data_IF_697064853916
#
_entry.id   IF_697064853916
#
_cell.length_a   1.000
_cell.length_b   1.000
_cell.length_c   1.000
_cell.angle_alpha   90.00
_cell.angle_beta   90.00
_cell.angle_gamma   90.00
#
_symmetry.space_group_name_H-M   'P 1'
#
loop_
_entity.id
_entity.type
_entity.pdbx_description
1 polymer ?
#
# COMPACT_ATOMS: atom_id res chain seq x y z
N UNK A 1 20.44 -3.65 -19.80
CA UNK A 1 19.65 -4.59 -19.17
C UNK A 1 18.87 -4.56 -20.09
N UNK A 2 17.67 -5.50 -19.51
CA UNK A 2 15.97 -5.17 -19.91
C UNK A 2 15.40 -5.18 -18.84
N UNK A 3 14.49 -3.89 -18.22
CA UNK A 3 13.84 -3.53 -17.27
C UNK A 3 12.43 -3.98 -17.01
N UNK A 4 12.37 -4.67 -18.33
CA UNK A 4 11.05 -4.31 -18.61
C UNK A 4 10.52 -5.64 -17.85
N UNK A 5 9.32 -5.35 -17.64
CA UNK A 5 7.94 -6.47 -17.20
C UNK A 5 8.17 -7.16 -18.08
N UNK A 6 8.17 -8.66 -17.09
CA UNK A 6 7.86 -9.93 -17.91
C UNK A 6 6.61 -10.43 -17.51
N UNK A 7 5.38 -10.45 -18.26
CA UNK A 7 4.10 -10.83 -17.71
C UNK A 7 4.14 -12.01 -17.10
N UNK A 8 4.95 -12.95 -17.83
CA UNK A 8 4.93 -14.56 -17.10
C UNK A 8 5.76 -14.21 -15.51
N UNK A 9 6.54 -13.29 -15.29
CA UNK A 9 7.50 -13.44 -14.05
C UNK A 9 6.56 -13.29 -12.70
N UNK A 10 6.12 -14.00 -11.81
CA UNK A 10 5.32 -13.79 -10.10
C UNK A 10 5.90 -12.63 -9.73
N UNK A 11 5.06 -11.43 -9.65
CA UNK A 11 4.72 -10.18 -9.01
C UNK A 11 4.04 -10.24 -7.83
N UNK A 12 4.75 -9.63 -6.60
CA UNK A 12 4.12 -9.36 -5.76
C UNK A 12 3.94 -7.39 -5.11
N UNK A 13 2.68 -7.59 -4.75
CA UNK A 13 1.93 -6.61 -4.62
C UNK A 13 1.33 -6.43 -3.33
N UNK A 14 2.39 -5.73 -2.44
CA UNK A 14 2.20 -5.68 -0.79
C UNK A 14 1.24 -4.43 -0.72
N UNK A 15 0.79 -4.71 0.68
CA UNK A 15 -0.15 -3.49 0.93
C UNK A 15 -0.54 -3.20 2.33
N UNK A 16 -0.41 -1.88 2.82
CA UNK A 16 -0.14 -2.40 4.51
C UNK A 16 -1.08 -1.59 5.28
N UNK A 17 -1.58 -1.83 5.81
CA UNK A 17 -2.65 -0.92 6.65
C UNK A 17 -2.52 -0.83 8.19
N UNK A 18 -2.65 0.54 9.03
CA UNK A 18 -2.84 0.53 10.36
C UNK A 18 -3.51 -0.51 10.68
N UNK A 19 -3.08 -1.14 11.80
CA UNK A 19 -4.83 -2.25 12.93
C UNK A 19 -4.96 -1.29 13.63
N UNK A 20 -5.07 -0.27 13.96
CA UNK A 20 -6.00 0.29 14.94
C UNK A 20 -7.02 0.82 14.55
N UNK A 21 -8.13 0.74 13.37
CA UNK A 21 -8.87 1.40 12.75
C UNK A 21 -10.07 0.09 13.07
N UNK A 22 -10.49 0.34 12.75
CA UNK A 22 -11.80 -0.26 12.55
C UNK A 22 -12.03 -1.26 11.25
N UNK A 23 -12.09 -2.74 11.03
CA UNK A 23 -11.93 -3.58 9.77
C UNK A 23 -12.76 -3.29 8.76
N UNK A 24 -13.83 -2.84 9.05
CA UNK A 24 -13.97 -2.04 7.57
C UNK A 24 -13.33 -0.78 7.06
N UNK A 25 -12.68 -0.40 7.61
CA UNK A 25 -12.31 1.33 7.46
C UNK A 25 -11.09 0.56 6.98
N UNK A 26 -10.54 -0.45 7.34
CA UNK A 26 -9.21 -1.35 7.03
C UNK A 26 -9.19 -1.62 5.70
N UNK A 27 -10.02 -2.38 5.11
CA UNK A 27 -10.53 -3.30 4.19
C UNK A 27 -10.60 -1.96 3.14
N UNK A 28 -11.73 -0.55 3.01
CA UNK A 28 -11.98 0.11 2.25
C UNK A 28 -10.89 1.02 1.85
N UNK A 29 -9.60 1.06 3.09
CA UNK A 29 -8.25 1.93 2.44
C UNK A 29 -7.07 0.74 1.86
N UNK A 30 -7.27 -0.44 2.13
CA UNK A 30 -6.54 -1.45 1.65
C UNK A 30 -6.96 -1.90 0.07
N UNK A 31 -8.15 -1.17 -0.32
CA UNK A 31 -8.71 -1.26 -1.70
C UNK A 31 -8.05 -0.15 -2.27
N UNK A 32 -8.16 1.57 -1.86
CA UNK A 32 -7.70 2.37 -2.21
C UNK A 32 -5.82 2.23 -2.42
N UNK A 33 -5.36 1.86 -1.57
CA UNK A 33 -3.55 1.52 -1.71
C UNK A 33 -3.43 0.11 -3.03
N UNK A 34 -4.06 -0.20 -3.09
CA UNK A 34 -3.74 -1.41 -4.17
C UNK A 34 -4.53 -0.74 -5.48
N UNK A 35 -5.56 -0.09 -5.33
CA UNK A 35 -5.60 1.10 -6.72
C UNK A 35 -4.79 2.07 -6.90
N UNK A 36 -4.15 2.81 -5.68
CA UNK A 36 -3.56 3.66 -6.18
C UNK A 36 -1.74 3.20 -6.85
N UNK A 37 -1.33 2.25 -6.00
CA UNK A 37 -0.10 1.79 -6.31
C UNK A 37 -0.57 0.88 -7.57
N UNK A 38 -1.09 0.53 -8.06
CA UNK A 38 -1.48 -0.40 -9.00
C UNK A 38 -1.07 0.35 -10.41
N UNK A 39 -0.08 -0.53 -11.27
CA UNK A 39 0.33 0.16 -12.52
C UNK A 39 -0.74 -0.12 -13.43
N UNK A 40 -1.76 -0.80 -13.58
CA UNK A 40 -2.91 -0.70 -14.60
C UNK A 40 -3.02 -1.95 -14.64
N UNK A 41 -1.84 -2.91 -15.10
CA UNK A 41 -2.00 -4.00 -16.27
C UNK A 41 -1.20 -5.09 -15.46
N UNK A 42 -1.98 -5.67 -14.72
CA UNK A 42 -1.69 -6.47 -13.29
C UNK A 42 -0.82 -7.86 -14.32
N UNK A 43 0.76 -8.36 -14.27
CA UNK A 43 0.53 -9.71 -14.28
C UNK A 43 -0.76 -10.72 -13.64
N UNK A 44 -1.03 -12.11 -14.46
CA UNK A 44 -2.00 -13.17 -14.14
C UNK A 44 -1.22 -13.54 -12.90
N UNK A 45 0.36 -13.83 -12.73
CA UNK A 45 0.70 -14.10 -11.71
C UNK A 45 1.15 -13.40 -10.52
N UNK A 46 0.58 -12.55 -10.16
CA UNK A 46 0.39 -11.00 -9.12
C UNK A 46 0.19 -11.41 -8.33
N UNK A 47 0.78 -12.14 -6.91
CA UNK A 47 0.58 -12.23 -5.58
C UNK A 47 0.05 -11.27 -4.78
N UNK A 48 -0.79 -10.96 -4.12
CA UNK A 48 -1.32 -9.94 -3.15
C UNK A 48 -1.35 -10.00 -1.95
N UNK A 49 -0.54 -9.52 -0.71
CA UNK A 49 0.04 -9.56 0.33
C UNK A 49 -0.40 -8.61 1.18
N UNK A 50 -1.55 -8.80 2.21
CA UNK A 50 -1.25 -7.63 2.93
C UNK A 50 -0.97 -7.72 4.86
N UNK A 51 -0.61 -6.26 4.59
CA UNK A 51 0.40 -6.50 6.27
C UNK A 51 -0.31 -5.36 7.19
N UNK A 52 0.04 -5.65 8.45
CA UNK A 52 -0.11 -4.61 9.15
C UNK A 52 0.72 -3.58 9.90
N UNK A 53 0.57 -2.40 10.68
CA UNK A 53 1.48 -1.58 11.52
C UNK A 53 0.36 -1.33 12.56
N UNK A 54 1.14 -1.43 13.31
CA UNK A 54 0.38 -0.98 14.99
C UNK A 54 -0.96 0.66 14.67
N UNK A 55 -0.46 1.53 14.21
CA UNK A 55 -0.73 2.77 14.31
C UNK A 55 0.13 3.48 12.97
N UNK A 56 -0.78 5.06 12.98
CA UNK A 56 -0.39 6.00 11.84
C UNK A 56 1.47 6.19 12.25
N UNK A 57 1.81 6.30 13.15
CA UNK A 57 3.31 6.77 13.14
C UNK A 57 4.28 5.80 12.82
N UNK A 58 4.05 3.82 13.33
CA UNK A 58 4.36 2.80 12.25
C UNK A 58 4.73 3.07 10.86
N UNK A 59 3.25 3.19 10.10
CA UNK A 59 2.87 3.81 8.81
C UNK A 59 3.94 4.56 8.05
N UNK A 60 3.65 5.77 8.96
CA UNK A 60 4.74 6.95 8.27
C UNK A 60 6.15 6.44 8.19
N UNK A 61 6.50 5.68 9.66
CA UNK A 61 7.97 5.73 9.79
C UNK A 61 8.38 4.47 8.41
N UNK A 62 7.26 3.18 7.97
CA UNK A 62 7.82 2.53 6.95
C UNK A 62 7.96 3.13 5.99
N UNK A 63 6.98 4.37 5.09
CA UNK A 63 6.69 5.15 4.58
C UNK A 63 8.12 5.42 4.21
N UNK A 64 8.56 6.27 5.63
CA UNK A 64 9.71 7.08 4.87
C UNK A 64 10.75 6.10 5.27
N UNK A 65 10.89 5.02 5.05
CA UNK A 65 11.90 4.14 4.75
C UNK A 65 12.30 3.47 3.44
N UNK A 66 10.70 3.48 3.17
CA UNK A 66 10.47 2.76 1.47
C UNK A 66 11.25 3.98 1.28
N UNK A 67 10.84 5.41 1.16
CA UNK A 67 11.04 6.49 0.41
C UNK A 67 12.90 6.76 0.45
N UNK A 68 13.69 5.94 1.89
CA UNK A 68 15.24 6.38 1.72
C UNK A 68 15.63 5.31 0.68
N UNK A 69 15.16 4.00 0.86
CA UNK A 69 15.34 3.06 0.11
C UNK A 69 14.71 3.15 -1.08
N UNK A 70 14.26 4.03 -2.13
CA UNK A 70 14.02 4.23 -3.68
C UNK A 70 13.38 3.42 -3.60
N UNK A 71 11.87 2.84 -3.19
CA UNK A 71 11.29 1.90 -3.49
C UNK A 71 9.74 2.70 -3.67
N UNK A 72 9.18 2.53 -4.90
CA UNK A 72 8.00 3.33 -5.41
C UNK A 72 7.21 2.69 -4.05
N UNK A 73 6.00 3.64 -4.14
CA UNK A 73 5.08 3.49 -2.97
C UNK A 73 4.07 4.69 -3.14
N UNK A 74 2.39 4.01 -2.61
CA UNK A 74 1.50 5.19 -2.44
C UNK A 74 1.23 5.05 -0.83
N UNK A 75 1.45 6.52 0.09
CA UNK A 75 0.88 6.67 1.01
C UNK A 75 -0.77 7.22 0.86
N UNK A 76 -1.83 6.42 1.80
CA UNK A 76 -3.23 7.02 1.69
C UNK A 76 -3.32 7.85 2.77
N UNK A 77 -3.84 8.88 2.56
CA UNK A 77 -4.02 9.93 3.52
C UNK A 77 -5.82 10.35 3.39
N UNK A 78 -6.09 9.82 4.16
CA UNK A 78 -7.73 10.57 3.94
C UNK A 78 -8.12 11.84 3.80
N UNK A 79 -8.82 12.40 3.18
CA UNK A 79 -9.13 13.89 2.95
C UNK A 79 -10.40 13.95 4.10
N UNK A 80 -11.20 13.46 4.54
CA UNK A 80 -12.38 14.23 5.05
C UNK A 80 -12.56 13.07 5.80
N UNK A 81 -14.02 13.06 6.97
CA UNK A 81 -14.30 12.33 7.88
C UNK A 81 -13.83 12.34 9.04
N UNK A 82 -13.84 10.94 9.84
CA UNK A 82 -12.90 10.70 11.02
C UNK A 82 -11.94 10.76 11.27
N UNK A 83 -11.11 10.71 10.14
CA UNK A 83 -9.96 9.88 10.07
C UNK A 83 -8.93 11.14 9.10
N UNK A 84 -9.78 12.30 8.99
CA UNK A 84 -8.98 13.16 7.74
C UNK A 84 -7.54 13.78 8.22
N UNK A 85 -6.90 13.50 7.13
CA UNK A 85 -5.47 14.73 7.26
C UNK A 85 -4.73 12.96 7.99
N UNK A 86 -5.18 11.98 8.24
CA UNK A 86 -4.42 10.68 8.61
C UNK A 86 -4.12 9.46 7.71
N UNK A 87 -3.06 9.12 7.81
CA UNK A 87 -2.50 7.97 6.80
C UNK A 87 -3.20 7.23 7.38
N UNK A 88 -3.67 6.46 6.45
CA UNK A 88 -4.41 4.79 7.02
C UNK A 88 -3.81 3.81 6.23
N UNK A 89 -3.15 3.74 4.96
CA UNK A 89 -2.75 3.03 4.44
C UNK A 89 -1.52 3.12 3.48
N UNK A 90 -0.93 1.71 3.09
CA UNK A 90 0.65 2.34 2.10
C UNK A 90 0.17 0.67 1.05
N UNK A 91 0.71 1.46 -0.19
CA UNK A 91 0.87 0.61 -1.25
C UNK A 91 1.64 0.40 -1.88
#
# INVERSE_FOLDING_TARGET
>A
MNDEFDPADPVTHYCIVRRDIPYGVQAAQLVHAAGESSPGNLSPHTFAVVLTVADAPALVKLANKLTLGGITHKLIVEPTGDYAGQPLALG
#
